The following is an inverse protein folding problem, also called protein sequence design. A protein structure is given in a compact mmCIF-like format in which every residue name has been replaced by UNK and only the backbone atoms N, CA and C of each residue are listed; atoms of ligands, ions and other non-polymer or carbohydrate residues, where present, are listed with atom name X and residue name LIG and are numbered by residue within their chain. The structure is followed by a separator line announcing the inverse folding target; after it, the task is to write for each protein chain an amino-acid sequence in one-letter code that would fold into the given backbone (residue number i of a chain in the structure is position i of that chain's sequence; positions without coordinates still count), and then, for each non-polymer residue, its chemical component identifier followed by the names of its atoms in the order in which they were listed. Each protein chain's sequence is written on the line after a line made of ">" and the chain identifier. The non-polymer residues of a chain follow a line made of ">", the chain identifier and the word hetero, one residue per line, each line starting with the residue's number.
data_IF_115673693097
#
_entry.id   IF_115673693097
#
_cell.length_a   1.000
_cell.length_b   1.000
_cell.length_c   1.000
_cell.angle_alpha   90.00
_cell.angle_beta   90.00
_cell.angle_gamma   90.00
#
_symmetry.space_group_name_H-M   'P 1'
#
loop_
_entity.id
_entity.type
_entity.pdbx_description
1 polymer ?
#
# COMPACT_ATOMS: atom_id res chain seq x y z
N UNK A 1 -24.29 -61.47 -11.59
CA UNK A 1 -23.41 -61.00 -12.20
C UNK A 1 -23.77 -59.35 -12.40
N UNK A 2 -23.16 -58.48 -11.78
CA UNK A 2 -23.58 -56.90 -11.66
C UNK A 2 -22.13 -56.25 -11.34
N UNK A 3 -21.47 -55.67 -12.46
CA UNK A 3 -20.33 -54.87 -12.18
C UNK A 3 -20.56 -53.60 -11.83
N UNK A 4 -20.69 -53.36 -10.43
CA UNK A 4 -20.43 -52.06 -10.05
C UNK A 4 -19.41 -50.87 -10.42
N UNK A 5 -19.22 -50.05 -11.47
CA UNK A 5 -18.66 -49.45 -11.93
C UNK A 5 -18.59 -48.22 -11.09
N UNK A 6 -17.34 -47.87 -10.17
CA UNK A 6 -16.92 -46.99 -9.18
C UNK A 6 -16.25 -45.74 -10.11
N UNK A 7 -17.02 -44.51 -10.79
CA UNK A 7 -16.18 -43.17 -11.28
C UNK A 7 -15.51 -42.78 -9.92
N UNK A 8 -14.01 -42.59 -9.90
CA UNK A 8 -13.58 -41.83 -9.79
C UNK A 8 -13.36 -40.36 -10.54
N UNK A 9 -14.10 -39.42 -9.73
CA UNK A 9 -14.18 -38.01 -9.80
C UNK A 9 -12.84 -37.64 -9.28
N UNK A 10 -11.95 -37.55 -10.72
CA UNK A 10 -10.45 -36.39 -10.15
C UNK A 10 -11.34 -35.08 -10.14
N UNK A 11 -11.13 -34.28 -8.75
CA UNK A 11 -10.92 -33.41 -7.94
C UNK A 11 -9.72 -32.42 -8.91
N UNK A 12 -9.97 -31.67 -9.91
CA UNK A 12 -8.87 -30.47 -10.83
C UNK A 12 -8.43 -29.50 -9.74
N UNK A 13 -7.75 -29.62 -8.51
CA UNK A 13 -7.93 -28.44 -7.41
C UNK A 13 -7.25 -27.21 -8.40
N UNK A 14 -7.66 -26.13 -8.83
CA UNK A 14 -6.99 -24.78 -9.10
C UNK A 14 -5.87 -24.72 -8.27
N UNK A 15 -4.22 -24.56 -8.97
CA UNK A 15 -3.20 -24.66 -8.51
C UNK A 15 -3.25 -23.14 -8.80
N UNK A 16 -3.24 -22.48 -7.55
CA UNK A 16 -2.90 -21.06 -7.38
C UNK A 16 -1.40 -20.59 -8.36
N UNK A 17 -1.53 -19.91 -8.92
CA UNK A 17 -0.64 -19.16 -9.98
C UNK A 17 0.82 -18.43 -9.08
N UNK A 18 0.67 -18.18 -7.73
CA UNK A 18 1.75 -17.79 -7.43
C UNK A 18 1.37 -18.06 -5.69
N UNK A 19 1.92 -17.81 -4.37
CA UNK A 19 1.63 -17.99 -3.77
C UNK A 19 1.99 -16.46 -2.48
N UNK A 20 0.96 -15.42 -1.71
CA UNK A 20 1.37 -14.32 -1.36
C UNK A 20 0.78 -14.65 0.47
N UNK A 21 1.67 -14.20 1.33
CA UNK A 21 1.14 -13.86 2.83
C UNK A 21 1.76 -12.63 3.07
N UNK A 22 0.34 -11.96 3.82
CA UNK A 22 -0.05 -10.65 4.08
C UNK A 22 0.65 -11.08 5.27
N UNK A 23 1.44 -9.39 5.41
CA UNK A 23 1.87 -9.11 7.50
C UNK A 23 2.00 -7.74 7.51
N UNK A 24 2.31 -7.44 8.57
CA UNK A 24 2.34 -6.27 9.59
C UNK A 24 3.45 -6.30 10.33
N UNK A 25 4.33 -5.16 9.93
CA UNK A 25 5.69 -4.57 10.63
C UNK A 25 5.54 -3.35 10.94
N UNK A 26 6.55 -2.91 12.12
CA UNK A 26 6.50 -1.64 13.18
C UNK A 26 7.70 -1.22 12.47
N UNK A 27 8.04 0.23 12.29
CA UNK A 27 8.81 0.88 11.01
C UNK A 27 9.27 2.30 12.23
N UNK A 28 10.08 2.80 13.51
CA UNK A 28 10.18 4.03 13.80
C UNK A 28 10.84 4.73 12.34
N UNK A 29 9.87 5.74 12.63
CA UNK A 29 10.79 7.19 11.53
C UNK A 29 10.68 7.99 12.76
N UNK A 30 11.97 8.95 12.44
CA UNK A 30 12.49 10.25 13.26
C UNK A 30 12.99 11.37 12.13
N UNK A 31 11.91 12.49 12.08
CA UNK A 31 11.59 13.24 11.10
C UNK A 31 11.65 14.49 11.01
N UNK A 32 12.15 15.48 10.66
CA UNK A 32 11.24 16.72 10.77
C UNK A 32 9.84 17.01 9.90
N UNK A 33 8.99 17.78 10.72
CA UNK A 33 7.93 17.70 10.81
C UNK A 33 7.45 19.33 10.69
N UNK A 34 6.72 19.88 10.17
CA UNK A 34 6.22 21.38 10.20
C UNK A 34 4.98 21.57 11.13
N UNK A 35 5.01 22.45 12.54
CA UNK A 35 4.33 22.43 13.76
C UNK A 35 3.37 23.32 12.91
N UNK A 36 1.88 23.41 12.68
CA UNK A 36 1.39 24.43 12.48
C UNK A 36 0.98 25.71 13.56
N UNK A 37 1.08 26.93 13.04
CA UNK A 37 1.22 28.66 13.55
C UNK A 37 -0.19 28.44 13.56
N UNK A 38 -1.28 28.27 13.57
CA UNK A 38 -2.40 29.00 13.13
C UNK A 38 -3.74 27.65 14.23
N UNK A 39 -4.71 27.97 14.50
CA UNK A 39 -5.23 27.31 15.12
C UNK A 39 -6.29 26.52 14.73
N UNK A 40 -7.02 25.31 14.69
CA UNK A 40 -8.55 25.08 14.27
C UNK A 40 -9.53 26.25 13.37
N UNK A 41 -9.62 25.68 12.49
CA UNK A 41 -10.98 26.77 11.71
C UNK A 41 -12.04 26.60 12.37
N UNK A 42 -12.68 27.48 12.95
CA UNK A 42 -13.72 27.88 13.34
C UNK A 42 -15.33 27.35 12.22
N UNK A 43 -15.01 27.70 11.15
CA UNK A 43 -15.71 27.21 9.74
C UNK A 43 -15.27 27.41 8.73
N UNK A 44 -16.10 26.92 7.77
CA UNK A 44 -15.06 26.68 6.19
C UNK A 44 -14.53 27.73 5.93
N UNK A 45 -15.52 29.28 6.15
CA UNK A 45 -15.31 30.44 5.30
C UNK A 45 -13.35 30.77 6.24
N UNK A 46 -13.17 30.67 7.37
CA UNK A 46 -11.95 30.68 7.47
C UNK A 46 -10.97 29.85 6.87
N UNK A 47 -10.83 28.54 6.60
CA UNK A 47 -10.18 27.47 6.00
C UNK A 47 -10.15 28.08 4.83
N UNK A 48 -10.83 28.22 3.61
CA UNK A 48 -10.97 28.80 2.59
C UNK A 48 -9.95 30.65 2.45
N UNK A 49 -10.32 31.48 3.36
CA UNK A 49 -9.56 32.63 3.76
C UNK A 49 -8.26 32.19 3.96
N UNK A 50 -8.05 31.00 5.05
CA UNK A 50 -6.20 31.11 4.82
C UNK A 50 -5.72 30.59 3.70
N UNK A 51 -6.28 29.17 3.09
CA UNK A 51 -5.96 28.78 1.57
C UNK A 51 -5.94 29.78 0.56
N UNK A 52 -6.42 30.76 0.61
CA UNK A 52 -6.78 31.66 -0.48
C UNK A 52 -5.30 33.06 0.19
N UNK A 53 -5.17 33.14 1.41
CA UNK A 53 -3.54 33.79 1.63
C UNK A 53 -2.60 32.85 1.39
N UNK A 54 -2.51 31.41 1.76
CA UNK A 54 -1.64 30.61 1.35
C UNK A 54 -0.81 30.40 -0.47
N UNK A 55 -2.04 30.58 -1.13
CA UNK A 55 -1.70 30.12 -2.43
C UNK A 55 -1.34 31.85 -3.62
N UNK A 56 -1.58 33.16 -2.52
CA UNK A 56 -1.68 34.44 -2.98
C UNK A 56 -0.31 34.40 -3.51
N UNK A 57 -0.28 35.23 -4.77
CA UNK A 57 0.80 35.24 -5.22
C UNK A 57 2.26 36.56 -4.52
N UNK A 58 1.91 36.93 -3.37
CA UNK A 58 2.48 37.77 -2.33
C UNK A 58 2.71 37.04 -1.33
N UNK A 59 2.02 35.49 -0.84
CA UNK A 59 2.35 34.76 0.31
C UNK A 59 3.39 34.67 1.04
N UNK A 60 4.65 35.06 0.06
CA UNK A 60 5.93 34.92 0.67
C UNK A 60 6.13 36.34 1.23
N UNK A 61 5.43 37.27 1.34
CA UNK A 61 5.53 38.76 1.77
C UNK A 61 4.60 38.30 3.59
N UNK A 62 4.05 37.22 3.63
CA UNK A 62 3.39 36.86 4.85
C UNK A 62 3.44 36.19 6.00
N UNK A 63 3.62 35.90 7.43
CA UNK A 63 3.97 35.59 8.22
C UNK A 63 4.29 33.32 8.05
N UNK A 64 5.10 32.83 8.09
CA UNK A 64 5.32 31.59 7.53
C UNK A 64 3.94 30.83 8.63
N UNK A 65 3.10 30.13 8.46
CA UNK A 65 1.81 29.48 8.40
C UNK A 65 2.56 28.22 9.29
N UNK A 66 3.63 28.22 9.34
CA UNK A 66 4.08 26.65 10.31
C UNK A 66 5.48 27.71 11.47
N UNK A 67 4.95 26.79 12.72
CA UNK A 67 6.35 27.34 13.72
C UNK A 67 7.63 27.11 13.44
N UNK A 68 8.28 26.47 12.73
CA UNK A 68 9.19 25.87 12.63
C UNK A 68 9.51 23.93 12.40
N UNK A 69 10.51 23.40 11.77
CA UNK A 69 10.71 22.10 11.83
C UNK A 69 10.86 21.90 13.76
N UNK A 70 10.46 20.58 13.75
CA UNK A 70 10.52 19.49 14.81
C UNK A 70 10.99 18.19 14.37
N UNK A 71 11.76 17.94 15.04
CA UNK A 71 11.58 16.08 14.93
C UNK A 71 10.64 15.67 15.45
N UNK A 72 10.24 14.38 14.93
CA UNK A 72 9.02 13.66 15.21
C UNK A 72 9.47 12.20 15.54
N UNK A 73 9.68 11.79 16.10
CA UNK A 73 9.93 10.36 16.57
C UNK A 73 8.81 9.30 16.81
N UNK A 74 8.36 8.86 16.07
CA UNK A 74 7.04 8.14 15.88
C UNK A 74 7.20 6.46 15.23
N UNK A 75 6.28 5.79 15.49
CA UNK A 75 6.34 4.10 15.34
C UNK A 75 5.01 3.47 15.09
N UNK A 76 4.92 3.73 13.54
CA UNK A 76 3.97 3.20 12.55
C UNK A 76 3.81 1.68 12.06
N UNK A 77 2.86 1.17 11.96
CA UNK A 77 2.35 -0.15 11.52
C UNK A 77 2.17 0.20 10.47
N UNK A 78 2.81 -0.80 9.54
CA UNK A 78 2.82 -1.23 8.18
C UNK A 78 2.30 -2.29 7.60
N UNK A 79 1.27 -2.20 6.97
CA UNK A 79 0.76 -3.68 6.52
C UNK A 79 1.05 -3.37 4.74
N UNK A 80 1.65 -5.23 5.19
CA UNK A 80 2.25 -5.40 3.40
C UNK A 80 1.86 -6.61 2.58
N UNK A 81 2.15 -6.98 1.74
CA UNK A 81 2.14 -8.33 1.52
C UNK A 81 3.51 -8.74 0.67
N UNK A 82 3.72 -9.84 0.85
CA UNK A 82 5.00 -10.35 -0.33
C UNK A 82 3.89 -11.76 -0.78
N UNK A 83 4.43 -12.09 -2.61
CA UNK A 83 4.08 -12.89 -3.16
C UNK A 83 5.33 -13.19 -3.58
N UNK A 84 5.46 -14.72 -3.99
CA UNK A 84 6.23 -15.33 -4.52
C UNK A 84 5.51 -16.29 -5.92
N UNK A 85 6.80 -17.08 -6.92
CA UNK A 85 6.02 -18.07 -7.75
C UNK A 85 6.02 -19.06 -6.77
N UNK A 86 4.99 -20.18 -7.71
CA UNK A 86 5.05 -21.58 -6.93
C UNK A 86 6.71 -22.24 -6.79
N UNK A 87 6.43 -22.85 -6.09
CA UNK A 87 6.71 -24.02 -5.53
C UNK A 87 8.31 -24.32 -6.48
N UNK A 88 7.33 -25.17 -7.74
CA UNK A 88 7.84 -25.65 -9.04
C UNK A 88 8.34 -24.92 -10.32
N UNK A 89 7.74 -23.42 -10.01
CA UNK A 89 8.11 -22.31 -11.10
C UNK A 89 9.35 -21.41 -10.38
N UNK A 90 9.68 -21.58 -9.27
CA UNK A 90 10.60 -20.62 -8.47
C UNK A 90 12.28 -20.70 -8.94
N UNK A 91 12.56 -19.50 -9.41
CA UNK A 91 13.97 -19.70 -9.78
C UNK A 91 14.99 -19.51 -8.54
N UNK A 92 16.16 -20.17 -8.78
CA UNK A 92 17.01 -20.09 -7.61
C UNK A 92 17.51 -19.52 -7.51
N UNK A 93 17.57 -17.84 -7.59
CA UNK A 93 17.90 -16.59 -7.48
C UNK A 93 16.67 -15.94 -7.44
N UNK A 94 15.72 -15.35 -6.19
CA UNK A 94 14.31 -14.75 -6.49
C UNK A 94 14.67 -13.30 -6.44
N UNK A 95 14.56 -12.17 -6.98
CA UNK A 95 14.82 -10.91 -7.19
C UNK A 95 13.18 -10.53 -7.04
N UNK A 96 13.49 -9.24 -6.00
CA UNK A 96 11.91 -8.99 -5.35
C UNK A 96 11.63 -7.50 -5.54
N UNK A 97 10.35 -7.11 -6.86
CA UNK A 97 10.04 -6.11 -6.98
C UNK A 97 9.43 -5.53 -5.99
N UNK A 98 9.72 -4.45 -5.19
CA UNK A 98 8.99 -3.35 -4.18
C UNK A 98 8.14 -2.96 -4.66
N UNK A 99 6.88 -2.64 -4.71
CA UNK A 99 5.45 -1.76 -5.22
C UNK A 99 4.64 -0.91 -4.40
N UNK A 100 5.21 -0.05 -4.56
CA UNK A 100 4.27 1.36 -3.88
C UNK A 100 3.16 1.45 -4.93
N UNK A 101 1.97 1.85 -3.86
CA UNK A 101 0.62 2.36 -4.91
C UNK A 101 0.91 4.04 -4.96
N UNK A 102 0.25 4.40 -6.04
CA UNK A 102 -0.30 5.77 -6.09
C UNK A 102 -0.79 6.21 -4.90
N UNK A 103 -1.60 7.37 -4.59
CA UNK A 103 -2.29 8.19 -4.05
C UNK A 103 -3.97 7.89 -4.88
N UNK A 104 -4.73 7.36 -3.01
CA UNK A 104 -6.13 7.19 -3.25
C UNK A 104 -6.29 5.87 -3.50
N UNK A 105 -5.18 4.61 -3.66
CA UNK A 105 -4.98 3.38 -3.58
C UNK A 105 -4.70 3.10 -2.57
N UNK A 106 -4.67 1.54 -2.20
CA UNK A 106 -3.25 1.00 -0.94
C UNK A 106 -2.91 -0.05 -1.98
N UNK A 107 -1.82 -1.39 -1.61
CA UNK A 107 -1.46 -2.36 -1.88
C UNK A 107 -2.25 -3.58 -2.86
N UNK A 108 -3.48 -3.27 -2.41
CA UNK A 108 -4.47 -4.05 -3.58
C UNK A 108 -4.27 -3.54 -4.53
N UNK A 109 -4.10 -2.44 -5.08
CA UNK A 109 -3.86 -1.63 -6.30
C UNK A 109 -2.87 -2.71 -7.53
N UNK A 110 -2.01 -3.43 -6.96
CA UNK A 110 -0.87 -4.27 -7.69
C UNK A 110 -1.53 -5.83 -7.88
N UNK A 111 -3.03 -6.12 -7.05
CA UNK A 111 -3.82 -6.82 -7.52
C UNK A 111 -4.83 -6.86 -7.61
N UNK A 112 -5.11 -6.31 -9.26
CA UNK A 112 -6.22 -5.73 -9.15
C UNK A 112 -7.11 -6.70 -10.07
N UNK A 113 -8.30 -6.39 -9.85
CA UNK A 113 -9.08 -7.31 -10.06
C UNK A 113 -8.96 -8.93 -9.85
N UNK A 114 -7.91 -9.31 -9.06
CA UNK A 114 -7.90 -10.73 -7.87
C UNK A 114 -7.14 -11.39 -9.13
N UNK A 115 -6.80 -12.91 -8.70
CA UNK A 115 -5.83 -13.99 -9.46
C UNK A 115 -5.95 -13.77 -10.47
N UNK A 116 -6.88 -14.31 -11.28
CA UNK A 116 -7.69 -14.83 -12.75
C UNK A 116 -7.44 -12.72 -13.37
N UNK A 117 -7.59 -11.84 -13.16
CA UNK A 117 -7.57 -10.50 -13.49
C UNK A 117 -6.49 -10.75 -14.39
N UNK A 118 -6.38 -10.13 -15.83
CA UNK A 118 -5.34 -9.72 -16.93
C UNK A 118 -4.55 -8.30 -16.38
N UNK A 119 -5.13 -7.95 -15.31
CA UNK A 119 -4.74 -6.23 -15.12
C UNK A 119 -4.11 -6.59 -13.53
N UNK A 120 -4.07 -8.15 -13.18
CA UNK A 120 -3.11 -8.39 -12.04
C UNK A 120 -1.61 -8.02 -12.18
N UNK A 121 -1.09 -7.28 -11.65
CA UNK A 121 0.59 -6.96 -11.66
C UNK A 121 1.08 -8.26 -11.29
N UNK A 122 1.07 -8.46 -9.57
CA UNK A 122 1.54 -9.66 -8.86
C UNK A 122 1.69 -10.97 -9.43
N UNK A 123 0.38 -11.01 -10.55
CA UNK A 123 0.41 -12.50 -11.49
C UNK A 123 1.15 -12.35 -12.76
N UNK A 124 1.86 -11.41 -12.87
CA UNK A 124 2.19 -11.17 -13.96
C UNK A 124 4.15 -11.20 -13.82
N UNK A 125 4.06 -10.32 -12.43
CA UNK A 125 5.84 -10.01 -11.95
C UNK A 125 6.07 -11.75 -11.46
N UNK A 126 5.02 -12.23 -10.63
CA UNK A 126 4.92 -13.60 -10.29
C UNK A 126 5.66 -14.60 -11.54
N UNK A 127 4.66 -14.72 -12.44
CA UNK A 127 4.63 -15.56 -13.52
C UNK A 127 5.91 -15.45 -14.49
N UNK A 128 6.96 -14.25 -14.29
CA UNK A 128 7.89 -13.72 -14.90
C UNK A 128 9.06 -14.38 -13.60
N UNK A 129 9.01 -15.11 -12.69
CA UNK A 129 9.72 -15.37 -11.75
C UNK A 129 10.36 -14.77 -10.91
N UNK A 130 9.76 -13.13 -10.88
CA UNK A 130 9.69 -12.49 -9.83
C UNK A 130 9.01 -12.90 -8.36
N UNK A 131 9.56 -12.21 -7.18
CA UNK A 131 8.61 -12.02 -5.90
C UNK A 131 8.25 -10.55 -6.01
N UNK A 132 6.88 -10.44 -5.31
CA UNK A 132 6.63 -9.28 -5.62
C UNK A 132 6.53 -8.99 -3.63
N UNK A 133 6.56 -8.13 -3.33
CA UNK A 133 6.65 -6.95 -2.04
C UNK A 133 5.68 -5.55 -2.41
N UNK A 134 4.21 -5.46 -2.37
CA UNK A 134 3.26 -4.81 -1.97
C UNK A 134 3.36 -4.10 -0.61
N UNK A 135 2.97 -2.85 -0.23
CA UNK A 135 2.65 -2.52 0.60
C UNK A 135 1.80 -1.14 0.85
N UNK A 136 0.94 -0.84 1.93
CA UNK A 136 0.04 0.24 2.16
C UNK A 136 1.11 1.60 2.69
N UNK A 137 1.14 2.59 2.13
CA UNK A 137 1.84 3.43 2.46
C UNK A 137 1.00 3.86 3.81
N UNK A 138 1.77 4.99 4.76
CA UNK A 138 0.89 5.60 5.54
C UNK A 138 -0.21 5.93 5.49
N UNK A 139 -1.02 6.14 6.36
CA UNK A 139 -2.84 6.61 5.88
C UNK A 139 -3.30 6.16 5.01
N UNK A 140 -2.56 4.73 4.38
CA UNK A 140 -3.87 4.27 3.56
C UNK A 140 -4.08 2.81 4.13
N UNK A 141 -4.65 1.98 3.27
CA UNK A 141 -5.11 0.42 3.50
C UNK A 141 -5.32 -0.04 4.95
N UNK A 142 -4.29 -0.78 5.45
CA UNK A 142 -4.03 -2.04 6.37
C UNK A 142 -3.13 -1.18 7.72
N UNK A 143 -2.13 0.23 7.00
CA UNK A 143 -1.33 0.57 7.87
C UNK A 143 -2.09 1.64 8.56
N UNK A 144 -1.02 2.41 9.62
CA UNK A 144 -1.73 3.71 10.59
C UNK A 144 -1.87 4.33 9.69
N UNK A 145 -3.26 4.76 10.12
CA UNK A 145 -3.53 6.22 10.12
C UNK A 145 -3.40 6.97 11.08
N UNK A 146 -2.40 8.25 10.41
CA UNK A 146 -2.52 9.19 11.32
C UNK A 146 -3.35 10.37 10.94
N UNK A 147 -3.91 11.08 12.08
CA UNK A 147 -4.76 12.37 12.42
C UNK A 147 -4.38 12.98 10.63
N UNK A 148 -5.60 13.31 10.13
CA UNK A 148 -5.38 14.60 9.10
C UNK A 148 -5.02 16.17 9.23
#
# INVERSE_FOLDING_TARGET
>A
MHRSTLMLTSFIGAVAAFQCSSFNTTVTVSAPSYQPAFPSFADHYKSVAFLNALTARNASTTASPFKGAVNVAETFRISGEYCTPTPSQRPAYLDVQVLTHGLGFDKSYWNFGGDSSRYNYVRAATGAGYATLSYDRLSNGGSSVVDP
#
